data_IF_132888061105
#
_entry.id   IF_132888061105
#
_cell.length_a   1.000
_cell.length_b   1.000
_cell.length_c   1.000
_cell.angle_alpha   90.00
_cell.angle_beta   90.00
_cell.angle_gamma   90.00
#
_symmetry.space_group_name_H-M   'P 1'
#
loop_
_entity.id
_entity.type
_entity.pdbx_description
1 polymer ?
#
# COMPACT_ATOMS: atom_id res chain seq x y z
N UNK A 1 5.36 16.39 -11.14
CA UNK A 1 6.28 15.96 -11.91
C UNK A 1 6.82 16.94 -12.92
N UNK A 2 8.28 17.15 -12.72
CA UNK A 2 9.06 18.48 -13.79
C UNK A 2 9.39 17.85 -15.42
N UNK A 3 9.31 19.33 -15.87
CA UNK A 3 8.94 19.28 -17.05
C UNK A 3 9.74 18.33 -18.10
N UNK A 4 10.41 17.25 -17.58
CA UNK A 4 11.37 16.38 -18.10
C UNK A 4 10.96 14.90 -17.69
N UNK A 5 10.10 14.97 -17.21
CA UNK A 5 9.41 12.87 -16.68
C UNK A 5 10.46 12.37 -15.51
N UNK A 6 11.50 13.23 -14.85
CA UNK A 6 12.14 12.44 -13.91
C UNK A 6 11.49 12.43 -12.76
N UNK A 7 11.77 11.32 -12.26
CA UNK A 7 11.34 11.10 -10.71
C UNK A 7 11.71 12.59 -9.89
N UNK A 8 10.75 12.53 -8.73
CA UNK A 8 11.31 13.57 -7.60
C UNK A 8 12.59 12.96 -7.43
N UNK A 9 13.50 14.40 -6.79
CA UNK A 9 14.64 13.84 -5.93
C UNK A 9 13.77 13.93 -4.94
N UNK A 10 14.44 12.70 -3.79
CA UNK A 10 14.10 12.39 -2.56
C UNK A 10 13.03 11.07 -2.03
N UNK A 11 12.98 11.11 -0.77
CA UNK A 11 12.03 9.58 -0.92
C UNK A 11 10.56 10.05 -1.43
N UNK A 12 10.42 8.63 -1.80
CA UNK A 12 8.82 9.11 -2.16
C UNK A 12 7.80 7.88 -1.36
N UNK A 13 6.88 7.73 -1.39
CA UNK A 13 5.38 7.11 -0.90
C UNK A 13 4.57 7.54 -1.54
N UNK A 14 4.05 6.48 -2.46
CA UNK A 14 2.95 5.92 -3.20
C UNK A 14 1.81 5.43 -2.06
N UNK A 15 0.69 6.56 -2.47
CA UNK A 15 -0.69 6.46 -1.44
C UNK A 15 -1.49 6.43 -2.70
N UNK A 16 -2.62 5.23 -2.19
CA UNK A 16 -3.70 5.00 -2.78
C UNK A 16 -4.98 4.67 -2.48
N UNK A 17 -6.12 5.22 -2.69
CA UNK A 17 -7.52 4.49 -2.47
C UNK A 17 -7.91 3.66 -2.83
N UNK A 18 -8.55 2.78 -2.77
CA UNK A 18 -9.94 1.78 -3.44
C UNK A 18 -9.09 1.17 -4.14
N UNK A 19 -9.21 1.10 -5.83
CA UNK A 19 -8.37 0.88 -6.52
C UNK A 19 -7.35 1.00 -6.37
N UNK A 20 -6.91 2.09 -6.21
CA UNK A 20 -5.65 3.24 -6.47
C UNK A 20 -4.94 2.36 -5.44
N UNK A 21 -5.40 2.03 -4.21
CA UNK A 21 -4.78 0.96 -2.95
C UNK A 21 -4.31 0.01 -3.54
N UNK A 22 -5.33 -0.61 -4.23
CA UNK A 22 -4.66 -1.58 -5.16
C UNK A 22 -3.53 -1.85 -6.25
N UNK A 23 -3.68 -0.75 -6.77
CA UNK A 23 -2.65 -0.07 -7.68
C UNK A 23 -1.28 0.30 -7.01
N UNK A 24 -1.60 0.99 -6.21
CA UNK A 24 0.05 1.47 -5.29
C UNK A 24 0.67 -0.08 -5.35
N UNK A 25 -0.04 -0.79 -4.67
CA UNK A 25 0.95 -2.28 -4.27
C UNK A 25 0.92 -2.65 -5.34
N UNK A 26 0.42 -2.77 -6.51
CA UNK A 26 0.72 -3.77 -7.73
C UNK A 26 2.05 -2.50 -8.18
N UNK A 27 2.26 -1.81 -8.14
CA UNK A 27 3.55 -0.83 -8.16
C UNK A 27 4.83 -0.90 -7.59
N UNK A 28 4.58 -1.19 -6.60
CA UNK A 28 5.52 -1.18 -5.47
C UNK A 28 5.83 -2.60 -5.40
N UNK A 29 5.23 -3.74 -5.09
CA UNK A 29 5.49 -5.05 -5.15
C UNK A 29 5.66 -6.38 -6.31
N UNK A 30 4.43 -5.77 -7.65
CA UNK A 30 4.41 -6.34 -8.74
C UNK A 30 5.72 -6.72 -10.00
N UNK A 31 5.35 -7.35 -10.38
CA UNK A 31 6.71 -7.81 -11.40
C UNK A 31 7.41 -7.08 -12.24
N UNK A 32 7.12 -5.75 -12.51
CA UNK A 32 7.76 -4.56 -12.80
C UNK A 32 8.51 -3.69 -11.41
N UNK A 33 8.34 -4.37 -10.40
CA UNK A 33 8.94 -3.49 -8.93
C UNK A 33 8.58 -1.90 -9.15
N UNK A 34 9.14 -1.44 -8.21
CA UNK A 34 9.46 0.54 -8.63
C UNK A 34 10.31 0.53 -9.47
N UNK A 35 10.41 1.60 -10.64
CA UNK A 35 11.43 1.89 -11.46
C UNK A 35 12.26 2.78 -10.85
N UNK A 36 12.49 2.44 -9.33
CA UNK A 36 13.40 3.40 -8.66
C UNK A 36 13.59 3.23 -7.21
N UNK A 37 14.73 3.51 -6.91
CA UNK A 37 14.87 3.15 -5.39
C UNK A 37 14.80 4.25 -4.56
N UNK A 38 13.67 5.26 -5.32
CA UNK A 38 13.32 6.33 -4.16
C UNK A 38 11.73 5.93 -3.89
N UNK A 39 11.38 4.73 -4.24
CA UNK A 39 10.20 4.87 -3.39
C UNK A 39 10.91 3.94 -2.13
N UNK A 40 10.27 4.44 -1.27
CA UNK A 40 10.28 4.42 0.86
C UNK A 40 9.65 3.78 1.11
N UNK A 41 8.39 3.78 0.35
CA UNK A 41 7.14 3.13 0.95
C UNK A 41 5.63 3.25 0.56
N UNK A 42 4.81 2.63 0.50
CA UNK A 42 3.32 2.11 -0.16
C UNK A 42 2.46 2.36 1.11
N UNK A 43 1.65 3.58 0.71
CA UNK A 43 0.23 3.30 1.59
C UNK A 43 -1.09 2.68 0.92
N UNK A 44 -1.68 1.31 1.38
CA UNK A 44 -2.97 1.12 0.77
C UNK A 44 -4.34 1.66 1.34
N UNK A 45 -5.15 2.02 1.25
CA UNK A 45 -6.38 2.63 1.97
C UNK A 45 -7.55 1.82 1.49
N UNK A 46 -8.38 1.86 2.36
CA UNK A 46 -9.40 1.09 1.64
C UNK A 46 -9.56 0.19 0.63
N UNK A 47 -7.90 -1.03 0.36
CA UNK A 47 -7.92 -1.45 -1.18
C UNK A 47 -7.66 -2.58 -0.61
N UNK A 48 -7.06 -3.16 -1.78
CA UNK A 48 -6.55 -5.26 -1.21
C UNK A 48 -5.35 -5.31 -2.44
N UNK A 49 -4.74 -6.65 -1.78
CA UNK A 49 -4.00 -7.10 -2.61
C UNK A 49 -4.29 -7.80 -4.37
N UNK A 50 -3.97 -7.74 -4.95
CA UNK A 50 -4.64 -7.97 -6.35
C UNK A 50 -3.67 -9.23 -6.54
N UNK A 51 -4.27 -10.55 -7.00
CA UNK A 51 -4.16 -12.21 -6.99
C UNK A 51 -2.65 -12.66 -5.99
N UNK A 52 -3.28 -11.98 -4.73
CA UNK A 52 -2.16 -12.58 -3.89
C UNK A 52 -1.34 -13.82 -4.15
N UNK A 53 -1.37 -15.12 -5.03
CA UNK A 53 -0.74 -15.94 -5.00
C UNK A 53 -0.17 -16.41 -6.29
N UNK A 54 -0.22 -15.01 -7.29
CA UNK A 54 0.12 -15.12 -8.67
C UNK A 54 2.01 -14.94 -8.73
N UNK A 55 2.20 -16.32 -9.35
CA UNK A 55 3.65 -16.47 -9.06
C UNK A 55 4.41 -15.76 -10.23
N UNK A 56 4.16 -14.58 -11.12
CA UNK A 56 4.75 -13.17 -11.59
C UNK A 56 5.48 -12.36 -11.17
N UNK A 57 4.94 -12.67 -9.62
CA UNK A 57 5.37 -11.25 -8.53
C UNK A 57 6.78 -11.74 -8.24
N UNK A 58 7.30 -10.67 -8.82
CA UNK A 58 8.95 -11.24 -8.03
C UNK A 58 9.27 -10.26 -7.06
N UNK A 59 9.90 -10.81 -6.10
CA UNK A 59 9.53 -10.90 -4.16
C UNK A 59 10.98 -10.93 -4.08
N UNK A 60 11.97 -10.77 -5.07
CA UNK A 60 13.65 -10.65 -4.82
C UNK A 60 14.59 -9.61 -4.60
N UNK A 61 13.14 -7.84 -4.94
CA UNK A 61 13.52 -7.34 -4.98
C UNK A 61 13.62 -6.17 -3.12
N UNK A 62 14.33 -5.35 -3.04
CA UNK A 62 14.14 -4.76 -1.48
C UNK A 62 12.69 -4.37 -1.23
N UNK A 63 12.68 -4.86 -0.06
CA UNK A 63 11.31 -5.28 0.24
C UNK A 63 10.70 -3.41 0.91
N UNK A 64 9.58 -2.82 0.49
CA UNK A 64 8.96 -2.16 0.23
C UNK A 64 8.15 -1.76 1.71
N UNK A 65 8.63 -0.83 2.78
CA UNK A 65 7.39 -1.05 3.65
C UNK A 65 6.17 -0.20 3.25
N UNK A 66 5.19 -1.29 3.91
CA UNK A 66 3.59 -1.02 3.66
C UNK A 66 3.21 -0.96 5.12
N UNK A 67 2.04 0.38 4.85
CA UNK A 67 1.04 0.78 5.09
C UNK A 67 -0.73 0.05 4.85
N UNK A 68 -1.38 -0.86 4.90
CA UNK A 68 -2.43 -0.97 5.12
C UNK A 68 -3.82 -0.57 6.04
N UNK A 69 -4.67 0.57 5.66
CA UNK A 69 -6.01 1.28 6.25
C UNK A 69 -6.68 0.73 5.02
N UNK A 70 -7.51 0.24 6.82
CA UNK A 70 -8.82 -0.22 6.14
C UNK A 70 -10.18 0.21 6.88
N UNK A 71 -11.63 0.69 6.53
CA UNK A 71 -12.48 0.79 7.49
C UNK A 71 -13.29 -0.78 7.86
N UNK A 72 -13.03 -0.45 9.21
CA UNK A 72 -13.81 -1.91 9.85
C UNK A 72 -15.45 -2.54 9.49
N UNK A 73 -16.36 -1.08 8.84
CA UNK A 73 -17.59 -1.13 8.69
C UNK A 73 -17.42 -0.84 6.39
N UNK A 74 -16.45 -1.05 6.19
CA UNK A 74 -16.24 -1.06 4.69
C UNK A 74 -17.11 -1.58 4.05
N UNK A 75 -18.47 -1.24 3.18
CA UNK A 75 -19.16 -2.67 2.48
C UNK A 75 -19.07 -2.33 0.67
N UNK A 76 -18.08 -1.93 0.74
CA UNK A 76 -17.67 -1.65 -1.25
C UNK A 76 -16.32 -2.93 -0.90
N UNK A 77 -15.41 -2.34 -0.04
CA UNK A 77 -14.51 -3.81 -0.54
C UNK A 77 -14.23 -4.46 0.89
N UNK A 78 -14.30 -5.58 1.02
CA UNK A 78 -14.58 -6.63 2.16
C UNK A 78 -13.03 -6.11 2.91
N UNK A 79 -12.98 -6.54 4.30
CA UNK A 79 -11.70 -5.96 5.11
C UNK A 79 -11.21 -6.92 5.37
N UNK A 80 -11.43 -8.46 4.92
CA UNK A 80 -11.10 -9.92 4.75
C UNK A 80 -10.00 -9.77 3.67
N UNK A 81 -10.30 -8.82 2.44
CA UNK A 81 -9.54 -8.93 1.67
C UNK A 81 -7.90 -8.12 1.69
N UNK A 82 -8.07 -7.05 2.67
CA UNK A 82 -7.00 -6.35 2.98
C UNK A 82 -6.19 -6.93 4.36
N UNK A 83 -7.03 -7.69 4.74
CA UNK A 83 -6.32 -8.46 5.83
C UNK A 83 -5.53 -10.20 5.35
N UNK A 84 -6.71 -10.28 4.31
CA UNK A 84 -5.56 -11.47 3.24
C UNK A 84 -3.96 -11.09 2.98
N UNK A 85 -4.48 -8.81 2.21
CA UNK A 85 -3.29 -9.04 0.88
C UNK A 85 -1.87 -9.20 2.43
N UNK A 86 -2.46 -8.05 3.81
CA UNK A 86 -1.49 -7.54 4.44
C UNK A 86 -0.67 -9.44 4.71
N UNK A 87 -1.65 -10.80 5.27
CA UNK A 87 -0.71 -11.71 4.99
C UNK A 87 0.06 -12.29 4.36
N UNK A 88 -0.35 -11.39 3.25
CA UNK A 88 0.37 -11.97 2.09
C UNK A 88 1.47 -11.72 1.81
N UNK A 89 2.05 -10.41 1.91
CA UNK A 89 2.60 -9.71 1.87
C UNK A 89 4.18 -10.05 3.30
N UNK A 90 3.60 -10.29 4.10
CA UNK A 90 4.18 -10.32 5.07
C UNK A 90 5.30 -11.82 5.31
N UNK A 91 4.15 -12.79 4.47
CA UNK A 91 5.06 -13.87 4.48
C UNK A 91 5.85 -14.02 3.21
N UNK A 92 5.80 -12.99 2.73
CA UNK A 92 7.26 -12.52 2.11
C UNK A 92 8.51 -11.86 2.30
N UNK A 93 8.03 -11.80 3.54
CA UNK A 93 9.34 -10.84 4.28
C UNK A 93 9.14 -9.17 4.13
N UNK A 94 7.62 -8.43 3.46
CA UNK A 94 7.66 -7.03 3.73
C UNK A 94 7.47 -6.80 4.75
N UNK A 95 7.51 -5.31 5.20
CA UNK A 95 7.80 -4.85 6.36
C UNK A 95 6.34 -4.54 6.07
N UNK A 96 5.25 -5.08 6.98
CA UNK A 96 4.01 -4.59 6.74
C UNK A 96 3.11 -3.65 8.33
N UNK A 97 2.00 -3.20 8.05
CA UNK A 97 1.62 -2.17 9.29
C UNK A 97 0.42 -2.23 8.38
N UNK A 98 -0.54 -3.16 9.38
CA UNK A 98 -2.02 -3.58 9.01
C UNK A 98 -3.11 -2.60 10.16
N UNK A 99 -3.76 -1.72 9.37
CA UNK A 99 -4.39 -0.79 10.88
C UNK A 99 -6.18 -1.19 10.01
N UNK A 100 -7.48 -1.19 10.81
CA UNK A 100 -8.37 -1.34 10.82
C UNK A 100 -8.94 -0.54 11.36
N UNK A 101 -9.79 0.49 10.75
CA UNK A 101 -10.48 2.13 11.93
C UNK A 101 -12.36 1.68 11.92
N UNK A 102 -12.66 2.59 12.81
CA UNK A 102 -14.17 2.64 12.73
C UNK A 102 -14.71 3.61 11.73
N UNK A 103 -14.67 3.19 10.33
CA UNK A 103 -15.20 4.11 9.22
C UNK A 103 -15.52 2.74 8.38
N UNK A 104 -16.39 3.59 7.59
CA UNK A 104 -16.56 2.69 5.44
C UNK A 104 -16.15 2.71 4.91
N UNK A 105 -16.15 2.80 3.61
CA UNK A 105 -15.78 2.71 2.27
C UNK A 105 -15.41 4.48 2.02
N UNK A 106 -14.44 5.01 2.72
CA UNK A 106 -14.64 7.07 2.63
C UNK A 106 -13.08 7.40 2.80
N UNK A 107 -12.57 8.17 2.60
CA UNK A 107 -11.56 9.00 3.34
C UNK A 107 -11.56 10.24 4.07
N UNK A 108 -11.51 9.67 5.16
CA UNK A 108 -11.99 10.76 6.26
C UNK A 108 -10.93 11.05 7.60
N UNK A 109 -10.68 11.54 8.43
CA UNK A 109 -9.88 11.34 9.57
C UNK A 109 -9.15 10.77 10.50
N UNK A 110 -10.55 9.42 10.08
CA UNK A 110 -10.14 8.54 10.86
C UNK A 110 -9.15 7.59 10.17
N UNK A 111 -9.86 7.30 9.00
CA UNK A 111 -8.86 6.76 8.05
C UNK A 111 -7.23 7.22 7.41
N UNK A 112 -7.36 8.68 7.49
CA UNK A 112 -5.73 9.38 7.86
C UNK A 112 -5.35 9.21 8.90
N UNK A 113 -5.43 9.06 10.14
CA UNK A 113 -4.77 9.41 11.07
C UNK A 113 -3.66 8.37 10.91
N UNK A 114 -3.55 6.55 11.22
CA UNK A 114 -2.59 6.17 10.85
C UNK A 114 -1.72 6.22 9.78
N UNK A 115 -2.01 6.89 8.64
CA UNK A 115 -0.74 6.83 7.88
C UNK A 115 -0.23 8.62 8.00
N UNK A 116 -0.55 9.16 8.91
CA UNK A 116 -0.18 10.55 9.13
C UNK A 116 1.35 10.07 10.50
N UNK A 117 0.56 9.11 11.22
CA UNK A 117 1.60 8.75 12.50
C UNK A 117 2.65 7.92 11.61
N UNK A 118 2.44 6.80 10.41
CA UNK A 118 3.01 6.52 9.90
C UNK A 118 3.93 7.03 8.75
N UNK A 119 3.66 7.88 8.53
CA UNK A 119 4.67 9.08 7.67
C UNK A 119 5.79 9.57 8.30
N UNK A 120 5.33 9.97 9.54
CA UNK A 120 6.07 10.86 10.49
C UNK A 120 7.12 10.34 11.71
N UNK A 121 6.99 8.42 11.24
CA UNK A 121 7.95 8.04 11.70
C UNK A 121 9.51 7.94 10.46
N UNK A 122 8.78 8.42 9.59
CA UNK A 122 10.29 8.37 8.29
C UNK A 122 11.17 9.55 7.72
#
# INVERSE_FOLDING_TARGET
PDADGAAPEGPLVLVGFSQGGALALAVAHGPVGPATDALTGVCCLGGFLLSPDDATYDWEGAPTPTLLVHGADDDVVDPQQARAGARALERRGIPVEHCEVATGHQVDATLLAPVVAWLAGR
#
